data_IF_395609395235
#
_entry.id   IF_395609395235
#
_cell.length_a   1.000
_cell.length_b   1.000
_cell.length_c   1.000
_cell.angle_alpha   90.00
_cell.angle_beta   90.00
_cell.angle_gamma   90.00
#
_symmetry.space_group_name_H-M   'P 1'
#
loop_
_entity.id
_entity.type
_entity.pdbx_description
1 polymer ?
#
# COMPACT_ATOMS: atom_id res chain seq x y z
N UNK A 1 -0.54 -8.81 9.28
CA UNK A 1 -0.52 -9.71 7.56
C UNK A 1 1.16 -9.73 7.82
N UNK A 2 1.79 -10.76 7.78
CA UNK A 2 3.11 -10.64 7.91
C UNK A 2 3.89 -11.16 6.31
N UNK A 3 2.49 -11.20 5.79
CA UNK A 3 3.13 -11.23 4.44
C UNK A 3 3.25 -9.82 3.81
N UNK A 4 2.71 -8.48 4.00
CA UNK A 4 2.89 -7.06 4.15
C UNK A 4 4.21 -6.90 4.23
N UNK A 5 4.64 -7.54 6.10
CA UNK A 5 6.35 -6.80 6.34
C UNK A 5 6.97 -7.23 5.36
N UNK A 6 6.61 -8.61 4.80
CA UNK A 6 7.69 -9.44 4.17
C UNK A 6 8.01 -8.28 2.74
N UNK A 7 6.88 -8.06 2.58
CA UNK A 7 7.03 -7.04 1.05
C UNK A 7 7.73 -5.83 1.30
N UNK A 8 7.36 -5.57 2.45
CA UNK A 8 8.11 -3.97 2.66
C UNK A 8 9.68 -4.41 3.35
N UNK A 9 10.01 -5.29 3.61
CA UNK A 9 11.31 -5.57 3.96
C UNK A 9 12.23 -5.59 2.86
N UNK A 10 11.29 -6.59 2.03
CA UNK A 10 12.34 -6.74 0.26
C UNK A 10 12.35 -5.45 -0.40
N UNK A 11 11.19 -4.72 -0.06
CA UNK A 11 11.54 -3.18 -0.94
C UNK A 11 12.49 -2.21 -0.63
N UNK A 12 12.72 -2.41 0.79
CA UNK A 12 13.82 -1.63 1.73
C UNK A 12 15.23 -1.72 1.05
N UNK A 13 15.47 -2.68 0.29
CA UNK A 13 16.53 -3.22 -0.35
C UNK A 13 16.92 -1.93 -1.61
N UNK A 14 15.83 -1.68 -1.86
CA UNK A 14 15.98 -0.04 -3.10
C UNK A 14 15.87 0.63 -2.86
N UNK A 15 14.47 0.70 -1.98
CA UNK A 15 14.15 2.25 -1.45
C UNK A 15 13.99 2.75 -0.11
N UNK A 16 14.04 3.38 0.24
CA UNK A 16 14.05 3.95 2.09
C UNK A 16 12.19 4.68 1.89
N UNK A 17 11.82 4.92 1.12
CA UNK A 17 10.85 6.19 0.86
C UNK A 17 9.21 5.10 0.62
N UNK A 18 9.35 4.25 1.74
CA UNK A 18 8.27 3.52 1.50
C UNK A 18 7.08 3.85 3.04
N UNK A 19 5.77 4.12 2.39
CA UNK A 19 4.52 4.11 3.00
C UNK A 19 3.66 3.41 3.18
N UNK A 20 3.65 2.48 4.28
CA UNK A 20 2.13 1.46 4.80
C UNK A 20 1.36 2.17 5.14
N UNK A 21 -0.29 2.14 4.14
CA UNK A 21 -1.21 2.44 5.04
C UNK A 21 -2.40 0.99 5.19
N UNK A 22 -2.54 1.40 6.70
CA UNK A 22 -3.90 0.38 6.91
C UNK A 22 -4.78 1.20 7.86
N UNK A 23 -6.30 1.02 7.53
CA UNK A 23 -7.06 2.29 8.60
C UNK A 23 -7.32 1.60 10.15
N UNK A 24 -6.98 -0.20 9.91
CA UNK A 24 -7.59 -0.95 10.94
C UNK A 24 -6.49 -1.88 11.87
N UNK A 25 -5.02 -1.23 11.21
CA UNK A 25 -4.30 -1.89 12.70
C UNK A 25 -3.63 -0.84 13.28
N UNK A 26 -3.38 -1.66 15.08
CA UNK A 26 -2.59 -0.47 16.29
C UNK A 26 -1.32 -0.13 15.45
N UNK A 27 -1.32 1.44 15.24
CA UNK A 27 0.50 2.10 14.98
C UNK A 27 1.27 1.43 16.01
N UNK A 28 0.86 1.41 17.48
CA UNK A 28 1.77 1.47 18.22
C UNK A 28 1.51 -0.75 18.09
N UNK A 29 1.41 -1.18 17.76
CA UNK A 29 1.25 -3.03 18.11
C UNK A 29 2.36 -3.04 16.72
N UNK A 30 1.98 -2.47 15.84
CA UNK A 30 3.25 -2.76 14.46
C UNK A 30 4.31 -1.95 15.12
N UNK A 31 4.41 -0.91 15.15
CA UNK A 31 6.03 -0.06 15.48
C UNK A 31 6.50 -1.50 16.98
N UNK A 32 5.99 -1.88 17.61
CA UNK A 32 6.46 -2.27 18.91
C UNK A 32 7.07 -4.13 18.29
N UNK A 33 6.19 -4.27 17.85
CA UNK A 33 6.21 -5.72 17.00
C UNK A 33 7.30 -5.91 16.05
N UNK A 34 7.05 -4.81 14.70
CA UNK A 34 8.14 -4.89 13.61
C UNK A 34 8.72 -3.59 13.51
N UNK A 35 8.56 -2.60 14.28
CA UNK A 35 9.71 -1.93 13.89
C UNK A 35 9.43 -0.93 13.13
N UNK A 36 8.15 -0.94 12.44
CA UNK A 36 7.57 -0.41 11.25
C UNK A 36 6.90 0.53 11.53
N UNK A 37 6.75 1.73 11.01
CA UNK A 37 5.96 2.57 11.04
C UNK A 37 4.43 2.56 10.14
N UNK A 38 3.45 2.60 10.40
CA UNK A 38 1.85 2.74 9.76
C UNK A 38 1.45 3.68 9.35
N UNK A 39 0.56 4.37 8.21
CA UNK A 39 -0.42 5.19 8.49
C UNK A 39 -1.89 4.92 8.16
N UNK A 40 -2.68 5.34 9.11
CA UNK A 40 -3.70 4.76 9.74
C UNK A 40 -5.16 5.95 8.88
N UNK A 41 -4.73 6.95 8.67
CA UNK A 41 -5.57 8.07 8.38
C UNK A 41 -5.70 8.20 6.84
N UNK A 42 -6.34 8.10 6.10
CA UNK A 42 -6.54 8.31 4.42
C UNK A 42 -5.98 9.71 3.96
N UNK A 43 -6.03 10.94 5.17
CA UNK A 43 -5.79 12.01 4.98
C UNK A 43 -4.12 12.03 4.72
N UNK A 44 -3.36 10.81 5.47
CA UNK A 44 -1.66 10.83 4.74
C UNK A 44 -1.57 10.40 3.80
N UNK A 45 -2.39 9.93 2.81
CA UNK A 45 -2.34 9.56 1.50
C UNK A 45 -2.34 10.89 0.19
N UNK A 46 -1.68 10.76 -0.46
CA UNK A 46 -1.40 12.23 -1.32
C UNK A 46 -1.90 11.65 -2.94
N UNK A 47 -2.83 11.95 -3.44
CA UNK A 47 -2.89 11.33 -4.63
C UNK A 47 -2.17 11.80 -5.72
N UNK A 48 -1.89 11.17 -6.81
CA UNK A 48 -0.87 11.33 -7.97
C UNK A 48 0.80 11.54 -7.61
N UNK A 49 1.38 10.86 -6.06
CA UNK A 49 2.53 10.95 -5.74
C UNK A 49 3.42 10.09 -5.78
N UNK A 50 2.90 8.86 -5.68
CA UNK A 50 3.56 7.03 -5.72
C UNK A 50 4.06 7.18 -7.23
N UNK A 51 5.68 6.52 -6.90
CA UNK A 51 5.50 5.88 -8.15
C UNK A 51 5.17 4.57 -8.44
N UNK A 52 5.08 3.76 -7.15
CA UNK A 52 4.37 2.52 -7.02
C UNK A 52 3.26 2.41 -5.99
N UNK A 53 2.44 1.68 -6.31
CA UNK A 53 1.19 1.58 -4.88
C UNK A 53 0.72 0.06 -5.24
N UNK A 54 1.26 -0.58 -3.83
CA UNK A 54 0.67 -2.00 -3.96
C UNK A 54 -0.29 -2.32 -2.79
N UNK A 55 -1.19 -3.06 -3.41
CA UNK A 55 -2.37 -3.20 -3.26
C UNK A 55 -2.32 -4.98 -2.58
N UNK A 56 -1.94 -4.63 -1.11
CA UNK A 56 -1.98 -6.10 -0.47
C UNK A 56 -2.64 -6.90 0.18
N UNK A 57 -3.99 -6.08 0.51
CA UNK A 57 -5.27 -6.53 1.52
C UNK A 57 -6.99 -5.78 0.96
N UNK A 58 -7.43 -6.39 0.51
CA UNK A 58 -9.03 -6.35 0.37
C UNK A 58 -10.13 -5.97 1.06
N UNK A 59 -9.66 -4.34 1.65
CA UNK A 59 -10.89 -3.79 1.79
C UNK A 59 -12.19 -2.68 1.66
N UNK A 60 -13.22 -2.54 2.55
CA UNK A 60 -14.24 -1.78 1.21
C UNK A 60 -13.73 -0.89 1.58
N UNK A 61 -13.32 -0.63 2.70
CA UNK A 61 -12.75 0.97 2.70
C UNK A 61 -11.87 1.52 1.92
N UNK A 62 -11.08 0.93 0.72
CA UNK A 62 -10.26 1.11 0.12
C UNK A 62 -11.35 1.82 -1.48
N UNK A 63 -12.46 0.69 -1.43
CA UNK A 63 -13.39 1.26 -2.68
C UNK A 63 -13.86 2.64 -2.68
N UNK A 64 -13.67 3.54 -1.54
CA UNK A 64 -14.07 4.80 -1.18
C UNK A 64 -12.48 5.96 -1.86
N UNK A 65 -11.77 5.21 -1.47
CA UNK A 65 -10.03 6.00 -1.64
C UNK A 65 -9.93 6.54 -3.20
N UNK A 66 -10.03 5.24 -4.06
CA UNK A 66 -9.75 5.14 -5.67
C UNK A 66 -8.22 4.90 -5.45
N UNK A 67 -7.52 4.01 -4.75
CA UNK A 67 -6.06 3.59 -4.54
C UNK A 67 -5.23 3.94 -5.88
N UNK A 68 -5.93 3.42 -7.06
CA UNK A 68 -5.60 3.90 -8.41
C UNK A 68 -4.46 5.28 -8.66
N UNK A 69 -5.38 6.14 -8.17
CA UNK A 69 -5.28 7.42 -8.05
C UNK A 69 -4.24 7.97 -7.19
N UNK A 70 -3.46 7.26 -6.49
CA UNK A 70 -2.60 7.80 -5.78
C UNK A 70 -1.08 7.09 -6.30
N UNK A 71 -1.13 6.89 -7.55
CA UNK A 71 0.12 6.51 -8.29
C UNK A 71 0.08 8.15 -9.02
N UNK A 72 1.54 8.31 -9.40
CA UNK A 72 1.89 9.10 -10.78
C UNK A 72 1.57 8.73 -11.94
N UNK A 73 1.10 9.48 -13.25
CA UNK A 73 0.63 9.15 -14.61
C UNK A 73 1.15 7.81 -15.00
N UNK A 74 2.54 7.46 -14.70
CA UNK A 74 3.10 6.54 -15.25
C UNK A 74 3.73 5.89 -14.07
N UNK A 75 3.30 6.03 -13.14
CA UNK A 75 3.37 4.85 -12.01
C UNK A 75 2.54 3.37 -11.82
N UNK A 76 3.60 2.66 -11.51
CA UNK A 76 2.87 1.28 -11.53
C UNK A 76 1.37 1.24 -9.92
N UNK A 77 0.45 0.37 -10.36
CA UNK A 77 -0.36 0.09 -9.60
C UNK A 77 -0.69 -1.63 -9.40
N UNK A 78 0.23 -2.62 -8.62
CA UNK A 78 0.44 -4.26 -7.97
C UNK A 78 -0.31 -4.17 -7.77
N UNK A 79 -1.57 -5.33 -7.94
CA UNK A 79 -2.58 -5.83 -6.98
C UNK A 79 -2.03 -7.47 -7.12
N UNK A 80 -1.36 -7.65 -5.44
CA UNK A 80 -0.88 -8.63 -5.03
C UNK A 80 -1.92 -9.93 -4.45
N UNK A 81 -3.19 -9.18 -4.43
CA UNK A 81 -4.29 -10.15 -4.33
C UNK A 81 -5.09 -10.76 -5.77
N UNK A 82 -4.87 -9.79 -6.54
CA UNK A 82 -6.00 -10.23 -7.61
C UNK A 82 -6.98 -10.16 -7.78
N UNK A 83 -7.54 -9.27 -6.96
CA UNK A 83 -8.99 -8.94 -7.04
C UNK A 83 -9.77 -7.71 -7.79
N UNK A 84 -8.79 -7.25 -8.23
CA UNK A 84 -9.41 -5.28 -8.85
C UNK A 84 -9.24 -5.70 -10.02
N UNK A 85 -10.09 -4.77 -10.65
CA UNK A 85 -10.45 -4.61 -12.17
C UNK A 85 -9.18 -4.79 -12.98
N UNK A 86 -8.71 -4.98 -14.05
CA UNK A 86 -7.51 -4.83 -14.76
C UNK A 86 -7.04 -3.32 -15.49
N UNK A 87 -8.49 -2.82 -16.01
CA UNK A 87 -8.37 -1.50 -16.16
C UNK A 87 -8.09 -0.90 -14.93
N UNK A 88 -7.91 -0.72 -13.88
CA UNK A 88 -7.30 0.01 -12.76
C UNK A 88 -6.12 -0.56 -12.58
N UNK A 89 -5.03 -1.70 -12.98
CA UNK A 89 -4.02 -1.75 -12.23
C UNK A 89 -3.17 -2.01 -13.19
N UNK A 90 -2.07 -2.12 -12.81
CA UNK A 90 -0.84 -2.13 -13.80
C UNK A 90 -0.64 -3.83 -14.61
N UNK A 91 -0.37 -4.46 -13.16
CA UNK A 91 -0.29 -6.38 -12.97
C UNK A 91 -0.53 -6.74 -11.64
N UNK A 92 -0.93 -7.60 -11.59
CA UNK A 92 -1.29 -8.45 -10.42
C UNK A 92 -0.53 -9.82 -10.57
N UNK A 93 -0.81 -10.33 -9.06
CA UNK A 93 -0.07 -12.05 -9.16
C UNK A 93 -0.89 -12.81 -9.40
#
# INVERSE_FOLDING_TARGET
>A
NTKVIDIYNSLKAYTQDIRIFDPWVSKEYVKQEYGVEVSTDEKDLEKGTYDAVIYCVKHTCFDSIGMETLRKPEGVFYDVKGVLDRDIITDRL
#
